data_IF_793980702529
#
_entry.id   IF_793980702529
#
_cell.length_a   1.000
_cell.length_b   1.000
_cell.length_c   1.000
_cell.angle_alpha   90.00
_cell.angle_beta   90.00
_cell.angle_gamma   90.00
#
_symmetry.space_group_name_H-M   'P 1'
#
loop_
_entity.id
_entity.type
_entity.pdbx_description
1 polymer ?
2 non-polymer ?
#
# COMPACT_ATOMS: atom_id res chain seq x y z
N UNK A 21 -8.95 8.84 -10.87
CA UNK A 21 -8.83 7.90 -12.01
C UNK A 21 -7.56 7.05 -11.88
N UNK A 22 -7.39 6.38 -10.78
CA UNK A 22 -6.18 5.54 -10.59
C UNK A 22 -6.56 4.16 -10.06
N UNK A 23 -5.96 3.12 -10.59
CA UNK A 23 -6.26 1.75 -10.09
C UNK A 23 -4.96 0.95 -9.94
N UNK A 24 -4.84 0.17 -8.90
CA UNK A 24 -3.62 -0.70 -8.79
C UNK A 24 -3.66 -1.78 -9.85
N UNK A 25 -2.57 -1.98 -10.53
CA UNK A 25 -2.52 -3.11 -11.50
C UNK A 25 -1.59 -4.22 -10.98
N UNK A 26 -0.48 -3.86 -10.40
CA UNK A 26 0.48 -4.90 -9.93
C UNK A 26 1.15 -4.48 -8.62
N UNK A 27 1.49 -5.42 -7.78
CA UNK A 27 2.28 -5.09 -6.56
C UNK A 27 3.64 -5.78 -6.60
N UNK A 28 4.65 -5.15 -6.09
CA UNK A 28 6.00 -5.81 -6.05
C UNK A 28 6.59 -5.73 -4.64
N UNK A 29 7.10 -6.84 -4.19
CA UNK A 29 7.63 -6.93 -2.80
C UNK A 29 8.80 -5.97 -2.59
N UNK A 30 9.05 -5.62 -1.36
CA UNK A 30 10.29 -4.85 -1.04
C UNK A 30 11.48 -5.80 -1.02
N UNK A 31 12.59 -5.36 -0.49
CA UNK A 31 13.80 -6.23 -0.48
C UNK A 31 13.54 -7.50 0.36
N UNK A 32 13.37 -8.61 -0.29
CA UNK A 32 13.23 -9.90 0.46
C UNK A 32 11.76 -10.17 0.80
N UNK A 33 10.85 -9.52 0.13
CA UNK A 33 9.41 -9.69 0.48
C UNK A 33 8.69 -10.55 -0.57
N UNK A 34 7.65 -11.24 -0.18
CA UNK A 34 6.86 -12.04 -1.16
C UNK A 34 5.77 -11.16 -1.80
N UNK A 35 5.50 -11.38 -3.06
CA UNK A 35 4.54 -10.49 -3.78
C UNK A 35 3.13 -10.65 -3.21
N UNK A 36 2.75 -11.84 -2.85
CA UNK A 36 1.42 -12.04 -2.20
C UNK A 36 1.35 -11.21 -0.91
N UNK A 37 2.43 -11.16 -0.18
CA UNK A 37 2.43 -10.37 1.07
C UNK A 37 2.13 -8.90 0.78
N UNK A 38 2.78 -8.33 -0.20
CA UNK A 38 2.53 -6.89 -0.51
C UNK A 38 1.07 -6.65 -0.91
N UNK A 39 0.55 -7.49 -1.77
CA UNK A 39 -0.86 -7.30 -2.22
C UNK A 39 -1.81 -7.40 -1.03
N UNK A 40 -1.53 -8.29 -0.13
CA UNK A 40 -2.45 -8.48 1.03
C UNK A 40 -2.47 -7.25 1.93
N UNK A 41 -1.32 -6.72 2.26
CA UNK A 41 -1.28 -5.51 3.15
C UNK A 41 -1.95 -4.33 2.47
N UNK A 42 -1.78 -4.19 1.19
CA UNK A 42 -2.43 -3.05 0.48
C UNK A 42 -3.95 -3.18 0.55
N UNK A 43 -4.46 -4.39 0.53
CA UNK A 43 -5.94 -4.58 0.57
C UNK A 43 -6.51 -4.20 1.94
N UNK A 44 -5.96 -4.72 3.00
CA UNK A 44 -6.55 -4.40 4.34
C UNK A 44 -6.26 -2.94 4.72
N UNK A 45 -5.10 -2.45 4.39
CA UNK A 45 -4.79 -1.03 4.70
C UNK A 45 -5.64 -0.09 3.83
N UNK A 46 -6.29 -0.62 2.83
CA UNK A 46 -7.16 0.23 1.98
C UNK A 46 -8.62 0.13 2.45
N UNK A 47 -8.94 -0.87 3.24
CA UNK A 47 -10.32 -0.99 3.76
C UNK A 47 -10.70 0.25 4.57
N UNK A 48 -9.72 0.91 5.14
CA UNK A 48 -10.01 2.09 6.00
C UNK A 48 -10.08 3.37 5.15
N UNK A 49 -9.52 3.37 3.98
CA UNK A 49 -9.59 4.59 3.13
C UNK A 49 -10.94 4.66 2.42
N UNK A 50 -11.53 5.82 2.36
CA UNK A 50 -12.86 5.95 1.69
C UNK A 50 -12.69 6.42 0.24
N UNK A 51 -11.47 6.48 -0.22
CA UNK A 51 -11.23 6.90 -1.63
C UNK A 51 -11.53 5.74 -2.59
N UNK A 52 -12.05 6.08 -3.73
CA UNK A 52 -12.38 5.06 -4.75
C UNK A 52 -11.12 4.28 -5.15
N UNK A 53 -9.99 4.94 -5.17
CA UNK A 53 -8.72 4.24 -5.53
C UNK A 53 -8.40 3.15 -4.48
N UNK A 54 -8.67 3.42 -3.24
CA UNK A 54 -8.43 2.39 -2.19
C UNK A 54 -9.26 1.14 -2.50
N UNK A 55 -10.37 1.31 -3.18
CA UNK A 55 -11.13 0.12 -3.67
C UNK A 55 -10.41 -0.49 -4.86
N UNK A 56 -9.84 0.34 -5.69
CA UNK A 56 -9.09 -0.21 -6.86
C UNK A 56 -8.03 -1.20 -6.38
N UNK A 57 -7.31 -0.86 -5.35
CA UNK A 57 -6.29 -1.79 -4.80
C UNK A 57 -6.95 -3.03 -4.17
N UNK A 58 -7.97 -2.86 -3.36
CA UNK A 58 -8.66 -4.04 -2.76
C UNK A 58 -9.13 -4.99 -3.87
N UNK A 59 -9.44 -4.45 -5.01
CA UNK A 59 -9.72 -5.32 -6.20
C UNK A 59 -8.43 -5.99 -6.68
N UNK A 60 -7.37 -5.25 -6.79
CA UNK A 60 -6.13 -5.83 -7.37
C UNK A 60 -5.83 -7.18 -6.73
N UNK A 61 -5.77 -7.23 -5.43
CA UNK A 61 -5.53 -8.54 -4.76
C UNK A 61 -6.71 -9.48 -5.00
N UNK A 62 -7.90 -8.95 -5.03
CA UNK A 62 -9.08 -9.84 -5.23
C UNK A 62 -8.90 -10.70 -6.48
N UNK A 63 -8.67 -10.10 -7.62
CA UNK A 63 -8.52 -10.91 -8.85
C UNK A 63 -7.25 -11.75 -8.77
N UNK A 64 -6.18 -11.19 -8.26
CA UNK A 64 -4.90 -11.93 -8.20
C UNK A 64 -4.95 -13.08 -7.19
N UNK A 65 -5.57 -12.88 -6.05
CA UNK A 65 -5.58 -13.96 -5.02
C UNK A 65 -6.99 -14.45 -4.77
N UNK A 66 -7.96 -13.72 -5.23
CA UNK A 66 -9.37 -14.12 -5.00
C UNK A 66 -9.67 -14.20 -3.51
N UNK A 67 -9.32 -13.17 -2.80
CA UNK A 67 -9.54 -13.16 -1.33
C UNK A 67 -10.59 -12.11 -0.96
N UNK A 68 -10.93 -11.99 0.29
CA UNK A 68 -11.95 -10.97 0.69
C UNK A 68 -11.35 -9.94 1.65
N UNK A 69 -11.94 -8.78 1.71
CA UNK A 69 -11.46 -7.76 2.67
C UNK A 69 -11.45 -8.33 4.08
N UNK A 70 -10.56 -7.86 4.93
CA UNK A 70 -10.54 -8.38 6.33
C UNK A 70 -11.35 -7.46 7.24
N UNK A 71 -12.18 -8.02 8.09
CA UNK A 71 -12.98 -7.17 9.00
C UNK A 71 -12.14 -6.69 10.17
N UNK A 72 -12.03 -5.41 10.30
CA UNK A 72 -11.20 -4.83 11.39
C UNK A 72 -11.88 -5.02 12.74
N UNK A 73 -13.16 -4.76 12.81
CA UNK A 73 -13.87 -4.85 14.14
C UNK A 73 -14.11 -6.31 14.54
N UNK A 74 -14.05 -7.21 13.60
CA UNK A 74 -14.06 -8.66 13.98
C UNK A 74 -12.71 -9.03 14.59
N UNK A 75 -11.67 -8.36 14.19
CA UNK A 75 -10.35 -8.53 14.86
C UNK A 75 -10.23 -7.53 16.01
N UNK A 76 -11.26 -6.78 16.27
CA UNK A 76 -11.13 -5.66 17.26
C UNK A 76 -9.99 -4.74 16.81
N UNK A 77 -9.76 -4.70 15.54
CA UNK A 77 -8.69 -3.82 14.99
C UNK A 77 -9.23 -2.42 14.71
N UNK A 78 -8.51 -1.64 13.97
CA UNK A 78 -8.92 -0.24 13.68
C UNK A 78 -8.64 0.12 12.22
N UNK A 79 -9.51 0.89 11.62
CA UNK A 79 -9.20 1.41 10.26
C UNK A 79 -8.42 2.73 10.37
N UNK A 80 -7.50 2.98 9.47
CA UNK A 80 -6.82 4.31 9.46
C UNK A 80 -7.24 5.11 8.23
N UNK A 81 -7.96 6.17 8.47
CA UNK A 81 -8.52 6.99 7.37
C UNK A 81 -7.43 7.43 6.38
N UNK A 82 -7.79 7.62 5.14
CA UNK A 82 -6.80 8.08 4.13
C UNK A 82 -6.92 9.60 3.94
N UNK A 83 -5.86 10.32 4.14
CA UNK A 83 -5.91 11.79 3.92
C UNK A 83 -5.04 12.15 2.70
N UNK A 84 -5.50 13.06 1.88
CA UNK A 84 -4.74 13.42 0.65
C UNK A 84 -3.53 14.29 1.02
N UNK A 85 -3.63 15.07 2.06
CA UNK A 85 -2.52 15.99 2.41
C UNK A 85 -1.23 15.20 2.62
N UNK A 86 -1.31 14.13 3.35
CA UNK A 86 -0.12 13.23 3.49
C UNK A 86 -0.15 12.16 2.40
N UNK A 87 -1.29 11.95 1.80
CA UNK A 87 -1.40 10.86 0.77
C UNK A 87 -1.17 9.50 1.42
N UNK A 88 -1.88 9.20 2.48
CA UNK A 88 -1.61 7.93 3.20
C UNK A 88 -2.87 7.38 3.84
N UNK A 89 -2.98 6.08 3.85
CA UNK A 89 -4.07 5.41 4.60
C UNK A 89 -3.52 4.09 5.15
N UNK A 90 -4.21 3.43 6.04
CA UNK A 90 -3.63 2.19 6.59
C UNK A 90 -4.64 1.50 7.50
N UNK A 91 -4.18 0.58 8.27
CA UNK A 91 -5.07 -0.15 9.19
C UNK A 91 -4.26 -0.62 10.40
N UNK A 92 -4.88 -0.71 11.52
CA UNK A 92 -4.16 -1.23 12.72
C UNK A 92 -4.88 -2.46 13.24
N UNK A 93 -4.18 -3.43 13.73
CA UNK A 93 -4.89 -4.60 14.32
C UNK A 93 -4.12 -5.14 15.52
N UNK A 94 -4.76 -5.96 16.30
CA UNK A 94 -4.16 -6.40 17.59
C UNK A 94 -2.86 -7.21 17.41
N UNK A 95 -2.31 -7.32 16.23
CA UNK A 95 -0.99 -8.00 16.09
C UNK A 95 -0.15 -7.36 14.97
N UNK A 96 -0.62 -6.30 14.35
CA UNK A 96 0.13 -5.75 13.18
C UNK A 96 -0.23 -4.28 12.95
N UNK A 97 0.61 -3.57 12.25
CA UNK A 97 0.21 -2.23 11.75
C UNK A 97 0.50 -2.13 10.25
N UNK A 98 -0.35 -1.51 9.48
CA UNK A 98 -0.08 -1.39 8.02
C UNK A 98 -0.27 0.06 7.56
N UNK A 99 0.60 0.54 6.72
CA UNK A 99 0.41 1.91 6.16
C UNK A 99 0.78 1.94 4.67
N UNK A 100 0.05 2.68 3.89
CA UNK A 100 0.38 2.81 2.44
C UNK A 100 0.11 4.24 1.98
N UNK A 101 0.91 4.76 1.09
CA UNK A 101 0.68 6.15 0.63
C UNK A 101 1.76 6.56 -0.37
N UNK A 102 2.02 7.84 -0.48
CA UNK A 102 3.02 8.31 -1.48
C UNK A 102 4.44 7.90 -1.05
N UNK A 103 5.35 7.84 -1.98
CA UNK A 103 6.73 7.40 -1.62
C UNK A 103 7.33 8.34 -0.59
N UNK A 104 7.23 9.62 -0.81
CA UNK A 104 7.66 10.58 0.24
C UNK A 104 6.80 10.36 1.49
N UNK A 105 5.54 10.07 1.29
CA UNK A 105 4.65 9.82 2.46
C UNK A 105 5.15 8.63 3.28
N UNK A 106 5.43 7.53 2.65
CA UNK A 106 5.88 6.32 3.41
C UNK A 106 7.27 6.56 4.04
N UNK A 107 8.15 7.22 3.35
CA UNK A 107 9.49 7.50 3.94
C UNK A 107 9.34 8.28 5.25
N UNK A 108 8.46 9.25 5.28
CA UNK A 108 8.26 10.02 6.54
C UNK A 108 7.63 9.14 7.63
N UNK A 109 6.74 8.26 7.26
CA UNK A 109 6.15 7.34 8.29
C UNK A 109 7.22 6.41 8.87
N UNK A 110 8.10 5.93 8.04
CA UNK A 110 9.19 5.04 8.56
C UNK A 110 10.11 5.82 9.48
N UNK A 111 10.50 7.00 9.12
CA UNK A 111 11.44 7.78 9.97
C UNK A 111 10.80 8.10 11.32
N UNK A 112 9.52 8.35 11.35
CA UNK A 112 8.85 8.67 12.64
C UNK A 112 8.88 7.44 13.56
N UNK A 113 8.63 6.29 13.01
CA UNK A 113 8.80 5.03 13.78
C UNK A 113 10.29 4.81 14.05
N UNK A 114 11.12 5.35 13.21
CA UNK A 114 12.58 5.13 13.35
C UNK A 114 13.00 3.99 12.41
N UNK A 115 12.25 3.77 11.37
CA UNK A 115 12.61 2.70 10.40
C UNK A 115 13.45 3.29 9.26
N UNK A 116 13.70 2.53 8.23
CA UNK A 116 14.47 3.08 7.07
C UNK A 116 13.87 2.59 5.76
N UNK A 117 13.97 3.37 4.72
CA UNK A 117 13.43 2.95 3.40
C UNK A 117 14.51 2.25 2.57
N UNK A 118 14.36 0.97 2.42
CA UNK A 118 15.38 0.14 1.71
C UNK A 118 15.56 0.63 0.26
N UNK A 119 16.77 0.63 -0.22
CA UNK A 119 17.02 1.07 -1.62
C UNK A 119 16.23 0.22 -2.60
N UNK A 120 16.22 -1.08 -2.41
CA UNK A 120 15.50 -1.96 -3.37
C UNK A 120 14.05 -1.49 -3.52
N UNK A 121 13.42 -1.10 -2.46
CA UNK A 121 12.02 -0.62 -2.55
C UNK A 121 11.95 0.74 -3.26
N UNK A 122 12.87 1.61 -2.99
CA UNK A 122 12.92 2.89 -3.74
C UNK A 122 13.13 2.63 -5.23
N UNK A 123 13.95 1.67 -5.56
CA UNK A 123 14.14 1.31 -6.99
C UNK A 123 12.85 0.75 -7.60
N UNK A 124 12.13 -0.08 -6.88
CA UNK A 124 10.86 -0.62 -7.44
C UNK A 124 9.85 0.51 -7.66
N UNK A 125 9.79 1.45 -6.77
CA UNK A 125 8.82 2.59 -6.94
C UNK A 125 9.20 3.44 -8.15
N UNK A 126 10.47 3.65 -8.33
CA UNK A 126 10.94 4.48 -9.48
C UNK A 126 10.67 3.77 -10.81
N UNK A 127 10.95 2.50 -10.87
CA UNK A 127 10.67 1.74 -12.11
C UNK A 127 9.16 1.66 -12.36
N UNK A 128 8.40 1.65 -11.29
CA UNK A 128 6.93 1.75 -11.44
C UNK A 128 6.58 3.09 -12.11
N UNK A 129 7.25 4.15 -11.72
CA UNK A 129 6.97 5.48 -12.32
C UNK A 129 7.50 5.55 -13.74
N UNK A 130 8.77 5.26 -13.93
CA UNK A 130 9.36 5.38 -15.30
C UNK A 130 8.54 4.55 -16.29
N UNK A 131 7.80 3.61 -15.79
CA UNK A 131 6.97 2.76 -16.72
C UNK A 131 5.58 3.36 -16.90
N UNK A 132 5.35 4.52 -16.35
CA UNK A 132 4.04 5.21 -16.59
C UNK A 132 3.03 4.80 -15.51
N UNK A 133 3.48 4.11 -14.50
CA UNK A 133 2.57 3.73 -13.38
C UNK A 133 2.81 4.64 -12.18
N UNK A 134 1.82 4.81 -11.35
CA UNK A 134 2.04 5.58 -10.09
C UNK A 134 2.40 4.61 -8.97
N UNK A 135 3.63 4.66 -8.56
CA UNK A 135 4.13 3.74 -7.51
C UNK A 135 3.66 4.22 -6.14
N UNK A 136 2.79 3.48 -5.53
CA UNK A 136 2.54 3.70 -4.08
C UNK A 136 3.51 2.82 -3.28
N UNK A 137 3.74 3.12 -2.04
CA UNK A 137 4.61 2.23 -1.24
C UNK A 137 3.87 1.76 0.02
N UNK A 138 4.02 0.50 0.35
CA UNK A 138 3.32 -0.05 1.55
C UNK A 138 4.36 -0.55 2.55
N UNK A 139 4.15 -0.27 3.81
CA UNK A 139 5.08 -0.81 4.84
C UNK A 139 4.30 -1.44 5.98
N UNK A 140 4.92 -2.35 6.65
CA UNK A 140 4.30 -2.94 7.87
C UNK A 140 4.91 -2.28 9.10
N UNK A 141 4.12 -1.67 9.92
CA UNK A 141 4.71 -0.88 11.04
C UNK A 141 5.64 0.18 10.44
N UNK A 142 6.93 0.02 10.63
CA UNK A 142 7.89 1.05 10.11
C UNK A 142 8.78 0.46 9.01
N UNK A 143 8.45 -0.68 8.47
CA UNK A 143 9.32 -1.29 7.43
C UNK A 143 8.53 -1.53 6.14
N UNK A 144 9.12 -1.28 5.02
CA UNK A 144 8.38 -1.41 3.72
C UNK A 144 8.28 -2.87 3.29
N UNK A 145 7.08 -3.34 3.02
CA UNK A 145 6.93 -4.73 2.55
C UNK A 145 6.99 -4.79 1.02
N UNK A 146 6.58 -3.76 0.34
CA UNK A 146 6.65 -3.79 -1.15
C UNK A 146 6.10 -2.49 -1.75
N UNK A 147 6.08 -2.41 -3.05
CA UNK A 147 5.59 -1.17 -3.74
C UNK A 147 4.43 -1.52 -4.68
N UNK A 148 3.60 -0.57 -5.01
CA UNK A 148 2.43 -0.89 -5.90
C UNK A 148 2.44 -0.02 -7.15
N UNK A 149 2.33 -0.63 -8.29
CA UNK A 149 2.29 0.15 -9.57
C UNK A 149 0.85 0.29 -10.05
N UNK A 150 0.36 1.50 -10.17
CA UNK A 150 -1.07 1.67 -10.57
C UNK A 150 -1.16 2.12 -12.03
N UNK A 151 -2.15 1.66 -12.73
CA UNK A 151 -2.44 2.22 -14.09
C UNK A 151 -3.30 3.47 -13.94
N UNK A 152 -3.11 4.44 -14.80
CA UNK A 152 -3.98 5.64 -14.76
C UNK A 152 -5.12 5.50 -15.77
N UNK A 153 -6.33 5.46 -15.31
CA UNK A 153 -7.49 5.35 -16.24
C UNK A 153 -7.45 6.51 -17.23
N UNK A 154 -7.22 7.70 -16.74
CA UNK A 154 -7.14 8.88 -17.64
C UNK A 154 -5.67 9.22 -17.94
N UNK A 155 -5.35 9.46 -19.18
CA UNK A 155 -3.94 9.81 -19.53
C UNK A 155 -3.75 11.32 -19.49
N UNK A 156 -2.69 11.77 -18.86
CA UNK A 156 -2.44 13.24 -18.79
C UNK A 156 -2.25 13.79 -20.20
X LIG B 1 0.68 13.96 -6.89
X LIG B 1 0.51 15.26 -7.65
X LIG B 1 1.16 14.22 -5.48
X LIG B 1 1.60 13.03 -7.61
X LIG B 1 -1.88 14.08 -5.96
X LIG B 1 -1.40 15.48 -5.78
X LIG B 1 -3.18 14.02 -6.73
X LIG B 1 -0.77 13.26 -6.80
X LIG B 1 -3.09 13.52 -3.45
X LIG B 1 -2.46 14.12 -2.25
X LIG B 1 -4.21 14.29 -4.05
X LIG B 1 -1.96 13.25 -4.57
X LIG B 1 -3.60 12.03 -3.09
X LIG B 1 -3.65 10.96 -4.07
X LIG B 1 -2.44 10.04 -3.89
X LIG B 1 -2.69 9.21 -2.73
X LIG B 1 -2.51 9.14 -5.12
X LIG B 1 -1.81 9.68 -6.21
X LIG B 1 -1.85 7.89 -4.60
X LIG B 1 -0.44 7.92 -4.81
X LIG B 1 -2.19 7.89 -3.11
X LIG B 1 -3.29 6.91 -2.84
X LIG B 1 -4.26 6.59 -3.70
X LIG B 1 -5.08 5.68 -3.16
X LIG B 1 -4.63 5.40 -1.95
X LIG B 1 -5.02 4.54 -0.88
X LIG B 1 -6.08 3.74 -1.02
X LIG B 1 -4.30 4.53 0.29
X LIG B 1 -3.20 5.30 0.50
X LIG B 1 -2.81 6.14 -0.51
X LIG B 1 -3.48 6.21 -1.72
X LIG B 1 -0.60 12.43 -6.25
X LIG B 1 -3.66 11.37 -4.98
X LIG B 1 -4.52 10.47 -3.93
X LIG B 1 -1.58 10.56 -3.83
X LIG B 1 -3.46 8.98 -5.42
X LIG B 1 -0.91 9.24 -6.30
X LIG B 1 -2.18 7.06 -5.08
X LIG B 1 -0.22 7.67 -5.75
X LIG B 1 -1.37 7.60 -2.54
X LIG B 1 -4.36 6.96 -4.61
X LIG B 1 -6.34 3.13 -0.27
X LIG B 1 -6.61 3.75 -1.87
X LIG B 1 -2.68 5.26 1.35
#
# INVERSE_FOLDING_TARGET
MGHHHHHHHHHHSSGHGGRHNRQASEFIPAQGVDEKTLADAAQLASLADETPEGRSIVILAKQRFNLRERDVQSLHATFVPFTAQSRMSGINIDNRMIRKGSVDAIRRHVEANGGHFPTDVDQKVDQVARQGATPLVVVEGSRVLGVIALKDIVKG
ANP PG O1G O2G O3G PB O1B O2B N3B PA O1A O2A O3A O5' C5' C4' O4' C3' O3' C2' O2' C1' N9 C8 N7 C5 C6 N6 N1 C2 N3 C4 HNB1 H5'1 H5'2 H4' H3' HO3' H2' HO2' H1' H8 HN61 HN62 H2
#
